data_IF_022248031830
#
_entry.id   IF_022248031830
#
_cell.length_a   1.000
_cell.length_b   1.000
_cell.length_c   1.000
_cell.angle_alpha   90.00
_cell.angle_beta   90.00
_cell.angle_gamma   90.00
#
_symmetry.space_group_name_H-M   'P 1'
#
loop_
_entity.id
_entity.type
_entity.pdbx_description
1 polymer ?
#
# COMPACT_ATOMS: atom_id res chain seq x y z
N UNK A 1 20.60 9.66 6.57
CA UNK A 1 21.55 9.74 5.34
C UNK A 1 21.05 11.00 4.65
N UNK A 2 22.03 11.95 4.45
CA UNK A 2 21.67 13.42 3.91
C UNK A 2 21.66 12.67 1.92
N UNK A 3 20.21 12.23 1.41
CA UNK A 3 20.73 12.02 0.16
C UNK A 3 20.86 13.27 -0.68
N UNK A 4 22.17 13.12 -1.02
CA UNK A 4 22.82 14.91 -2.11
C UNK A 4 21.58 14.54 -3.56
N UNK A 5 21.24 15.49 -3.95
CA UNK A 5 20.29 15.26 -5.11
C UNK A 5 21.35 15.39 -6.01
N UNK A 6 21.74 14.66 -7.26
CA UNK A 6 22.87 14.91 -8.00
C UNK A 6 21.97 16.34 -9.03
N UNK A 7 23.46 17.11 -9.08
CA UNK A 7 23.64 17.88 -9.65
C UNK A 7 23.52 18.24 -11.35
N UNK A 8 22.09 18.41 -11.61
CA UNK A 8 22.08 18.62 -13.24
C UNK A 8 20.42 18.11 -13.85
N UNK A 9 20.54 16.84 -14.42
CA UNK A 9 19.10 16.04 -14.64
C UNK A 9 18.54 15.56 -13.72
N UNK A 10 17.39 16.44 -13.36
CA UNK A 10 16.65 16.30 -12.29
C UNK A 10 15.28 15.00 -13.09
N UNK A 11 15.19 13.94 -12.77
CA UNK A 11 13.93 13.14 -13.18
C UNK A 11 12.80 13.94 -12.02
N UNK A 12 11.77 14.23 -12.54
CA UNK A 12 10.70 15.03 -12.47
C UNK A 12 9.88 14.39 -11.74
N UNK A 13 9.62 14.35 -10.32
CA UNK A 13 8.60 13.72 -9.75
C UNK A 13 7.78 14.83 -8.88
N UNK A 14 6.61 14.47 -8.16
CA UNK A 14 6.11 14.92 -7.66
C UNK A 14 5.02 13.70 -6.30
N UNK A 15 5.48 14.48 -5.31
CA UNK A 15 4.53 13.53 -4.04
C UNK A 15 3.57 14.54 -3.27
N UNK A 16 2.58 13.70 -3.07
CA UNK A 16 1.46 13.65 -2.15
C UNK A 16 1.16 12.75 -1.22
N UNK A 17 0.16 12.99 -0.49
CA UNK A 17 -0.64 12.39 0.35
C UNK A 17 -1.97 11.96 -0.61
N UNK A 18 -2.37 11.20 -0.32
CA UNK A 18 -3.91 10.31 -0.79
C UNK A 18 -4.42 9.54 0.42
N UNK A 19 -5.53 9.63 0.97
CA UNK A 19 -5.70 9.16 2.11
C UNK A 19 -4.81 8.27 3.27
N UNK A 20 -4.27 7.27 3.67
CA UNK A 20 -2.95 7.20 4.34
C UNK A 20 -2.10 6.67 3.97
N UNK A 21 -1.69 7.04 2.78
CA UNK A 21 -0.89 7.15 1.79
C UNK A 21 -0.02 7.95 1.20
N UNK A 22 1.40 7.53 0.98
CA UNK A 22 2.31 8.87 1.10
C UNK A 22 2.27 8.15 -0.64
N UNK A 23 2.15 9.07 -1.97
CA UNK A 23 2.31 8.58 -3.22
C UNK A 23 3.35 9.39 -4.04
N UNK A 24 4.40 8.73 -4.27
CA UNK A 24 5.33 9.36 -5.14
C UNK A 24 5.17 8.43 -6.57
N UNK A 25 5.19 9.90 -7.41
CA UNK A 25 5.36 9.32 -9.03
C UNK A 25 6.32 10.63 -9.80
N UNK A 26 6.86 9.64 -10.67
CA UNK A 26 7.95 10.18 -11.23
C UNK A 26 7.47 10.26 -12.98
N UNK A 27 8.01 11.39 -13.76
CA UNK A 27 7.80 10.99 -15.32
C UNK A 27 8.28 10.04 -15.86
N UNK A 28 9.24 9.41 -15.65
CA UNK A 28 9.77 8.27 -16.07
C UNK A 28 8.21 7.18 -16.41
N UNK A 29 7.41 7.03 -15.26
CA UNK A 29 6.18 6.18 -15.36
C UNK A 29 6.43 5.57 -14.32
N UNK A 30 7.11 5.44 -13.41
CA UNK A 30 7.56 5.18 -11.93
C UNK A 30 6.75 5.35 -10.93
N UNK A 31 5.86 4.07 -10.31
CA UNK A 31 4.90 5.16 -8.88
C UNK A 31 4.88 4.11 -7.78
N UNK A 32 5.41 5.09 -6.53
CA UNK A 32 5.65 4.48 -5.22
C UNK A 32 4.41 4.45 -4.31
N UNK A 33 3.60 3.89 -4.01
CA UNK A 33 2.19 4.22 -2.69
C UNK A 33 3.18 3.42 -1.46
N UNK A 34 3.13 4.40 -0.10
CA UNK A 34 3.57 3.42 0.91
C UNK A 34 2.21 4.19 1.88
N UNK A 35 1.93 3.07 2.55
CA UNK A 35 1.16 3.20 3.75
C UNK A 35 1.76 3.71 5.00
N UNK A 36 3.16 4.53 4.67
CA UNK A 36 3.84 5.44 6.02
C UNK A 36 4.63 3.84 6.94
N UNK A 37 3.92 2.85 6.59
CA UNK A 37 4.74 1.85 7.32
C UNK A 37 5.35 1.03 6.93
N UNK A 38 4.77 -0.62 6.87
CA UNK A 38 5.27 -1.66 5.90
C UNK A 38 5.36 -1.71 4.65
N UNK A 39 3.94 -1.10 4.20
CA UNK A 39 3.02 -1.57 2.82
C UNK A 39 3.73 -0.84 1.82
N UNK A 40 3.88 -1.52 0.91
CA UNK A 40 5.40 -0.83 -0.45
C UNK A 40 3.83 -0.81 -1.75
N UNK A 41 3.50 -0.25 -2.18
CA UNK A 41 3.02 -0.74 -3.96
C UNK A 41 4.03 0.20 -5.04
N UNK A 42 4.36 -0.82 -5.66
CA UNK A 42 4.95 -0.37 -7.20
C UNK A 42 4.44 -0.56 -8.02
N UNK A 43 4.23 0.61 -8.85
CA UNK A 43 3.57 0.72 -10.39
C UNK A 43 4.44 1.51 -11.50
N UNK A 44 4.76 0.48 -12.54
CA UNK A 44 5.55 0.41 -13.60
C UNK A 44 4.91 0.96 -14.43
N UNK A 45 4.85 1.78 -15.36
CA UNK A 45 4.32 1.87 -16.82
C UNK A 45 4.64 0.67 -17.58
N UNK A 46 3.89 -0.04 -18.63
CA UNK A 46 3.94 -1.36 -19.67
C UNK A 46 5.08 -1.04 -20.08
N UNK A 47 5.94 0.32 -20.49
CA UNK A 47 6.98 -0.12 -21.19
C UNK A 47 8.30 -0.86 -20.31
N UNK A 48 8.22 -0.61 -19.18
CA UNK A 48 8.87 -1.42 -18.04
C UNK A 48 8.80 -3.62 -18.51
N UNK A 49 7.52 -3.10 -19.48
CA UNK A 49 7.44 -5.29 -19.55
C UNK A 49 8.29 -6.08 -20.01
N UNK A 50 9.03 -6.83 -19.44
CA UNK A 50 10.33 -7.91 -19.24
C UNK A 50 11.59 -6.97 -19.24
N UNK A 51 12.03 -5.55 -18.75
CA UNK A 51 13.23 -4.87 -18.86
C UNK A 51 13.07 -4.94 -17.19
N UNK A 52 12.65 -5.38 -16.21
CA UNK A 52 13.20 -5.21 -14.77
C UNK A 52 13.63 -6.38 -14.65
N UNK A 53 14.10 -6.60 -12.93
CA UNK A 53 14.44 -7.83 -12.57
C UNK A 53 14.35 -7.40 -10.54
N UNK A 54 14.52 -8.26 -10.01
CA UNK A 54 14.43 -8.02 -8.70
C UNK A 54 13.47 -9.12 -7.86
N UNK A 55 13.33 -8.81 -6.40
CA UNK A 55 12.27 -9.38 -6.06
C UNK A 55 10.62 -9.22 -6.42
N UNK A 56 10.70 -8.50 -7.18
CA UNK A 56 9.53 -7.95 -8.02
C UNK A 56 9.06 -8.85 -9.15
N UNK A 57 10.30 -9.70 -9.38
CA UNK A 57 9.91 -10.61 -11.13
C UNK A 57 10.45 -9.60 -11.77
N UNK A 58 9.93 -10.16 -13.22
CA UNK A 58 10.63 -9.73 -14.36
C UNK A 58 9.57 -8.58 -15.44
N UNK A 59 8.39 -8.97 -14.92
CA UNK A 59 7.10 -8.02 -15.11
C UNK A 59 6.99 -8.52 -16.59
N UNK A 60 6.90 -9.75 -17.01
CA UNK A 60 6.66 -10.07 -18.50
C UNK A 60 5.60 -11.36 -18.78
N UNK A 61 4.72 -10.92 -17.49
CA UNK A 61 3.05 -11.36 -17.37
C UNK A 61 3.38 -13.11 -17.29
N UNK A 62 4.18 -13.62 -17.11
CA UNK A 62 4.53 -15.38 -16.60
C UNK A 62 4.96 -15.08 -15.26
N UNK A 63 4.21 -15.85 -14.34
CA UNK A 63 4.64 -16.08 -13.51
C UNK A 63 6.14 -17.01 -12.80
N UNK A 64 6.00 -17.80 -13.68
CA UNK A 64 6.90 -19.25 -13.64
C UNK A 64 8.33 -18.83 -13.37
N UNK A 65 9.07 -17.74 -14.21
CA UNK A 65 9.99 -17.30 -14.22
C UNK A 65 10.80 -16.35 -13.31
N UNK A 66 9.45 -15.45 -12.52
CA UNK A 66 9.61 -14.60 -11.18
C UNK A 66 10.88 -15.13 -10.66
N UNK A 67 11.18 -15.94 -10.27
CA UNK A 67 12.45 -16.48 -9.18
C UNK A 67 13.62 -16.88 -9.97
N UNK A 68 13.81 -15.48 -10.95
CA UNK A 68 15.15 -15.66 -11.30
C UNK A 68 16.43 -14.65 -10.65
N UNK A 69 17.52 -15.69 -10.67
CA UNK A 69 18.31 -14.74 -9.44
C UNK A 69 19.26 -13.87 -10.44
N UNK A 70 20.18 -12.91 -9.47
CA UNK A 70 20.91 -11.87 -9.82
C UNK A 70 21.71 -12.60 -11.14
N UNK A 71 22.59 -13.41 -11.33
CA UNK A 71 22.98 -14.45 -12.16
C UNK A 71 21.98 -15.14 -13.18
N UNK A 72 21.39 -14.62 -13.34
CA UNK A 72 20.20 -15.22 -14.47
C UNK A 72 19.82 -16.81 -14.65
N UNK A 73 19.53 -17.34 -13.23
CA UNK A 73 19.42 -18.40 -12.92
C UNK A 73 17.52 -18.37 -12.34
N UNK A 74 16.95 -19.61 -13.01
CA UNK A 74 15.39 -19.49 -12.86
C UNK A 74 15.69 -20.92 -11.95
N UNK A 75 15.29 -20.50 -10.18
CA UNK A 75 14.87 -21.67 -9.37
C UNK A 75 13.80 -21.93 -8.38
N UNK A 76 13.79 -22.95 -8.05
CA UNK A 76 12.39 -23.21 -7.63
C UNK A 76 12.03 -22.84 -5.85
N UNK A 77 13.82 -22.90 -5.50
CA UNK A 77 13.71 -22.24 -3.98
C UNK A 77 13.62 -20.65 -3.86
N UNK A 78 13.01 -20.34 -2.76
CA UNK A 78 12.21 -18.82 -2.42
C UNK A 78 13.93 -18.02 -1.79
N UNK A 79 14.46 -19.22 -0.72
CA UNK A 79 15.46 -18.64 -0.59
C UNK A 79 16.71 -18.22 -1.27
N UNK A 80 16.84 -19.22 -1.90
CA UNK A 80 17.90 -19.20 -2.90
C UNK A 80 17.85 -18.00 -4.00
N UNK A 81 16.42 -17.31 -4.12
CA UNK A 81 16.28 -16.22 -4.91
C UNK A 81 15.94 -15.03 -4.41
N UNK A 82 15.59 -15.03 -2.87
CA UNK A 82 15.96 -14.18 -2.22
C UNK A 82 17.37 -13.34 -1.64
N UNK A 83 18.28 -14.27 -1.23
CA UNK A 83 19.56 -14.37 -1.25
C UNK A 83 20.33 -13.63 -1.69
N UNK A 84 19.61 -14.19 -3.59
CA UNK A 84 20.56 -13.48 -4.46
C UNK A 84 20.39 -12.05 -4.65
N UNK A 85 19.41 -11.27 -4.15
CA UNK A 85 18.86 -9.96 -4.51
C UNK A 85 19.54 -8.94 -2.86
N UNK A 86 20.17 -9.76 -2.23
CA UNK A 86 20.85 -8.75 -1.07
C UNK A 86 22.06 -8.23 -1.63
N UNK A 87 21.81 -6.71 -1.38
CA UNK A 87 22.78 -5.61 -1.85
C UNK A 87 23.81 -5.95 -0.86
N UNK A 88 24.31 -6.14 -0.04
CA UNK A 88 25.57 -5.78 0.95
C UNK A 88 26.01 -7.47 0.58
N UNK A 89 27.24 -8.05 0.27
CA UNK A 89 27.52 -9.51 0.51
C UNK A 89 28.00 -9.71 1.93
N UNK A 90 28.11 -9.03 2.40
CA UNK A 90 28.26 -9.07 4.31
C UNK A 90 26.92 -9.52 4.63
N UNK A 91 25.84 -9.04 4.07
CA UNK A 91 24.33 -9.64 4.76
C UNK A 91 24.53 -11.44 4.98
N UNK A 92 23.72 -11.78 5.90
CA UNK A 92 23.85 -13.36 6.36
C UNK A 92 22.49 -13.80 5.18
N UNK A 93 22.68 -15.06 4.45
CA UNK A 93 21.75 -15.58 3.91
C UNK A 93 20.89 -16.17 5.21
N UNK A 94 19.41 -16.52 4.76
CA UNK A 94 18.44 -16.95 5.22
C UNK A 94 18.15 -18.37 4.80
N UNK A 95 18.59 -19.40 6.26
CA UNK A 95 18.53 -20.38 6.02
C UNK A 95 17.27 -21.17 6.20
N UNK A 96 16.00 -20.46 6.61
CA UNK A 96 14.81 -21.32 6.77
C UNK A 96 14.07 -19.91 7.32
N UNK A 97 13.06 -19.98 6.94
CA UNK A 97 12.19 -18.92 6.93
C UNK A 97 11.62 -19.50 8.28
N UNK A 98 11.54 -18.43 9.27
CA UNK A 98 10.78 -18.51 10.59
C UNK A 98 9.62 -18.75 10.31
N UNK A 99 9.05 -19.48 11.37
CA UNK A 99 7.49 -19.88 12.21
C UNK A 99 7.48 -19.23 13.07
N UNK A 100 6.46 -17.70 13.07
CA UNK A 100 6.71 -16.82 14.40
C UNK A 100 5.05 -17.90 15.34
N UNK A 101 4.33 -18.13 14.84
CA UNK A 101 3.17 -18.79 15.63
C UNK A 101 3.35 -19.82 16.10
N UNK A 102 4.59 -21.01 15.67
CA UNK A 102 5.49 -22.10 16.13
C UNK A 102 6.46 -21.34 17.52
N UNK A 103 6.95 -19.76 17.50
CA UNK A 103 8.01 -20.00 18.38
C UNK A 103 7.02 -19.00 19.54
N UNK A 104 6.07 -18.47 19.09
CA UNK A 104 5.12 -17.72 19.93
C UNK A 104 3.66 -18.13 19.95
N UNK A 105 3.52 -19.51 20.55
CA UNK A 105 1.72 -20.56 20.50
C UNK A 105 1.22 -19.53 21.33
N UNK A 106 1.18 -18.82 22.53
CA UNK A 106 0.39 -18.24 23.19
C UNK A 106 -0.24 -16.67 22.25
N UNK A 107 0.20 -16.76 21.23
CA UNK A 107 -0.38 -15.83 20.12
C UNK A 107 -1.35 -15.89 18.78
N UNK A 108 -0.82 -17.69 18.88
CA UNK A 108 -1.78 -18.06 17.64
C UNK A 108 -3.14 -17.75 18.03
N UNK A 109 -3.92 -18.10 18.78
CA UNK A 109 -5.32 -18.39 19.31
C UNK A 109 -6.13 -16.65 19.03
N UNK A 110 -5.05 -15.79 19.78
CA UNK A 110 -5.68 -14.36 18.80
C UNK A 110 -5.30 -13.88 17.52
N UNK A 111 -4.16 -14.43 17.33
CA UNK A 111 -4.03 -14.24 15.90
C UNK A 111 -5.31 -14.40 14.73
N UNK A 112 -5.25 -16.30 14.91
CA UNK A 112 -6.23 -16.96 14.24
C UNK A 112 -7.79 -15.97 13.92
N UNK A 113 -8.31 -15.81 15.39
CA UNK A 113 -9.38 -15.33 15.80
C UNK A 113 -9.59 -13.73 15.03
N UNK A 114 -8.63 -12.45 15.53
CA UNK A 114 -8.77 -11.24 14.61
C UNK A 114 -8.32 -11.45 13.27
N UNK A 115 -7.52 -12.31 12.61
CA UNK A 115 -7.33 -12.59 11.35
C UNK A 115 -9.02 -13.06 10.62
N UNK A 116 -9.47 -13.99 11.08
CA UNK A 116 -10.56 -14.39 10.37
C UNK A 116 -11.64 -13.44 10.31
N UNK A 117 -11.70 -12.41 10.31
CA UNK A 117 -12.55 -11.20 9.63
C UNK A 117 -12.31 -11.12 8.10
N UNK A 118 -10.92 -11.43 7.86
CA UNK A 118 -10.94 -11.97 6.31
C UNK A 118 -11.61 -12.80 5.49
N UNK A 119 -11.53 -13.81 6.38
CA UNK A 119 -12.71 -14.85 5.88
C UNK A 119 -14.20 -14.79 6.55
N UNK A 120 -14.28 -14.16 6.78
CA UNK A 120 -16.00 -13.64 7.15
C UNK A 120 -16.33 -12.84 6.39
N UNK A 121 -18.02 -13.14 6.55
CA UNK A 121 -18.67 -12.51 5.72
C UNK A 121 -18.39 -10.74 5.47
N UNK A 122 -17.76 -10.18 6.40
CA UNK A 122 -17.73 -8.68 6.27
C UNK A 122 -16.97 -8.70 4.83
N UNK A 123 -15.91 -9.47 4.43
CA UNK A 123 -15.54 -9.55 3.15
C UNK A 123 -16.39 -10.71 1.93
N UNK A 124 -17.42 -10.62 2.05
CA UNK A 124 -17.72 -12.35 1.28
C UNK A 124 -18.15 -11.37 0.19
N UNK A 125 -18.51 -10.16 -0.23
CA UNK A 125 -18.57 -9.56 -1.63
C UNK A 125 -17.07 -9.45 -2.23
N UNK A 126 -15.66 -10.05 -1.86
CA UNK A 126 -14.52 -9.79 -2.27
C UNK A 126 -14.00 -11.26 -2.51
N UNK A 127 -14.11 -12.35 -1.82
CA UNK A 127 -14.12 -13.73 -2.35
C UNK A 127 -13.94 -14.37 -2.97
N UNK A 128 -15.21 -13.59 -4.23
CA UNK A 128 -15.01 -14.24 -5.60
C UNK A 128 -13.90 -13.97 -6.55
N UNK A 129 -13.70 -12.42 -6.18
CA UNK A 129 -12.60 -11.92 -6.79
C UNK A 129 -11.29 -11.79 -6.83
N UNK A 130 -10.87 -11.98 -5.33
CA UNK A 130 -9.68 -11.59 -4.60
C UNK A 130 -9.47 -12.97 -3.56
N UNK A 131 -8.59 -14.23 -3.64
CA UNK A 131 -8.38 -15.38 -2.79
C UNK A 131 -8.16 -15.06 -1.11
N UNK A 132 -8.39 -14.97 -0.35
CA UNK A 132 -8.37 -14.34 0.96
C UNK A 132 -7.24 -15.24 1.94
N UNK A 133 -6.73 -16.70 1.67
CA UNK A 133 -6.42 -17.46 1.87
C UNK A 133 -4.69 -17.04 1.92
N UNK A 134 -4.21 -16.32 1.00
CA UNK A 134 -2.68 -15.93 1.03
C UNK A 134 -2.72 -15.00 2.27
N UNK A 135 -3.66 -13.71 2.50
CA UNK A 135 -3.93 -12.64 3.06
C UNK A 135 -4.37 -13.04 4.81
N UNK A 136 -4.87 -13.95 5.04
CA UNK A 136 -5.02 -14.93 6.15
C UNK A 136 -3.83 -15.51 6.80
N UNK A 137 -3.30 -16.11 5.59
CA UNK A 137 -2.06 -16.54 6.29
C UNK A 137 -0.90 -15.58 6.84
N UNK A 138 -0.58 -14.42 6.07
CA UNK A 138 0.13 -13.43 6.23
C UNK A 138 -0.28 -12.81 7.80
N UNK A 139 -1.56 -12.72 7.57
CA UNK A 139 -2.08 -11.85 8.79
C UNK A 139 -1.63 -12.46 9.96
N UNK A 140 -1.97 -13.94 9.87
CA UNK A 140 -1.91 -14.77 11.29
C UNK A 140 -0.03 -14.83 11.64
N UNK A 141 0.77 -15.09 10.75
CA UNK A 141 2.31 -14.95 10.69
C UNK A 141 2.41 -13.64 11.25
N UNK A 142 2.18 -12.53 10.76
CA UNK A 142 2.60 -11.15 11.61
C UNK A 142 1.64 -10.58 12.60
N UNK A 143 0.54 -11.31 12.74
CA UNK A 143 0.29 -10.99 14.16
C UNK A 143 0.96 -12.01 15.48
N UNK A 144 1.24 -13.03 14.96
CA UNK A 144 2.09 -13.80 15.90
C UNK A 144 4.02 -13.21 15.91
N UNK A 145 4.25 -12.45 15.38
CA UNK A 145 5.39 -11.92 15.38
C UNK A 145 5.72 -10.22 15.94
N UNK A 146 4.31 -10.13 15.59
CA UNK A 146 4.30 -8.64 16.85
C UNK A 146 4.19 -9.11 17.86
N UNK A 147 5.81 -9.16 18.41
CA UNK A 147 5.69 -9.80 19.95
C UNK A 147 6.39 -8.45 20.80
N UNK A 148 6.60 -7.28 20.30
CA UNK A 148 7.20 -6.54 21.26
C UNK A 148 6.20 -5.13 21.42
N UNK A 149 4.96 -5.56 21.32
CA UNK A 149 3.95 -4.08 21.14
C UNK A 149 4.00 -4.20 19.53
N UNK A 150 2.68 -3.04 19.40
CA UNK A 150 2.03 -2.60 18.28
C UNK A 150 1.25 -3.95 17.64
N UNK A 151 0.93 -5.18 17.96
CA UNK A 151 -0.09 -5.95 17.36
C UNK A 151 -0.93 -5.82 16.67
N UNK A 152 -1.89 -4.41 17.71
CA UNK A 152 -3.02 -3.83 16.67
C UNK A 152 -2.56 -3.55 14.87
N UNK A 153 -1.53 -2.96 15.37
CA UNK A 153 -0.84 -2.10 14.24
C UNK A 153 -0.74 -3.06 13.12
N UNK A 154 -0.02 -3.95 13.50
CA UNK A 154 0.33 -5.54 12.63
C UNK A 154 -0.64 -5.60 11.73
N UNK A 155 -2.54 -6.23 12.88
CA UNK A 155 -3.05 -6.60 11.93
C UNK A 155 -4.05 -5.93 11.19
N UNK A 156 -3.74 -4.87 11.54
CA UNK A 156 -4.85 -3.63 11.02
C UNK A 156 -4.14 -3.33 9.62
N UNK A 157 -2.81 -3.24 9.13
CA UNK A 157 -2.09 -3.26 8.05
C UNK A 157 -2.28 -4.30 7.29
N UNK A 158 -2.40 -5.81 8.14
CA UNK A 158 -2.23 -6.73 6.99
C UNK A 158 -4.06 -7.07 6.83
N UNK A 159 -4.61 -6.82 7.21
CA UNK A 159 -6.35 -6.10 6.52
C UNK A 159 -6.58 -5.38 5.83
N UNK A 160 -5.88 -4.48 6.10
CA UNK A 160 -5.92 -3.13 4.71
C UNK A 160 -5.25 -3.41 3.14
N UNK A 161 -3.98 -4.60 3.41
CA UNK A 161 -4.31 -4.69 2.80
C UNK A 161 -4.64 -6.04 1.86
N UNK A 162 -5.50 -6.58 2.51
CA UNK A 162 -6.92 -7.47 1.92
C UNK A 162 -7.75 -6.42 1.21
N UNK A 163 -8.15 -5.43 2.06
CA UNK A 163 -9.21 -4.10 1.37
C UNK A 163 -8.89 -3.58 0.26
N UNK A 164 -7.50 -3.22 0.45
CA UNK A 164 -7.14 -2.75 -0.65
C UNK A 164 -7.11 -3.68 -2.35
N UNK A 165 -6.85 -4.79 -2.25
CA UNK A 165 -7.03 -5.80 -2.75
C UNK A 165 -8.12 -5.52 -3.64
N UNK A 166 -9.23 -5.59 -2.53
CA UNK A 166 -10.50 -6.09 -2.55
C UNK A 166 -11.65 -4.87 -3.92
N UNK A 167 -10.72 -3.50 -2.85
CA UNK A 167 -11.39 -2.17 -4.17
C UNK A 167 -10.80 -1.90 -5.22
N UNK A 168 -9.59 -2.11 -5.44
CA UNK A 168 -8.87 -2.06 -6.86
C UNK A 168 -9.70 -3.38 -7.75
N UNK A 169 -10.47 -4.70 -7.17
CA UNK A 169 -10.91 -5.41 -8.03
C UNK A 169 -12.38 -5.00 -8.17
N UNK A 170 -12.74 -3.80 -7.73
CA UNK A 170 -14.26 -3.32 -7.41
C UNK A 170 -14.99 -3.73 -6.53
N UNK A 171 -14.79 -4.45 -5.29
CA UNK A 171 -15.60 -4.72 -4.23
C UNK A 171 -14.41 -3.85 -3.07
N UNK A 172 -15.67 -2.51 -3.08
CA UNK A 172 -15.32 -1.88 -1.67
C UNK A 172 -15.72 -1.90 -0.31
N UNK A 173 -15.11 -2.59 0.54
CA UNK A 173 -15.70 -3.40 2.00
C UNK A 173 -15.46 -2.38 2.80
N UNK A 174 -16.59 -2.01 4.17
CA UNK A 174 -16.49 -1.27 4.91
C UNK A 174 -16.27 -2.01 6.17
N UNK A 175 -14.91 -2.28 6.90
CA UNK A 175 -14.61 -3.09 7.90
C UNK A 175 -14.01 -2.60 8.78
N UNK A 176 -13.55 -1.05 8.64
CA UNK A 176 -13.29 -0.59 10.38
C UNK A 176 -14.31 -0.54 11.53
N UNK A 177 -14.15 -0.52 12.23
CA UNK A 177 -15.36 0.19 13.45
C UNK A 177 -14.83 0.55 14.62
N UNK A 178 -14.99 1.48 15.86
CA UNK A 178 -14.72 2.00 16.53
C UNK A 178 -13.90 1.07 17.42
N UNK A 179 -14.10 -0.27 17.74
CA UNK A 179 -13.70 -0.82 18.39
C UNK A 179 -12.40 -1.85 17.55
N UNK A 180 -12.16 -2.24 16.17
CA UNK A 180 -12.03 -2.88 15.21
C UNK A 180 -11.09 -1.73 14.17
N UNK A 181 -9.60 -1.44 14.25
CA UNK A 181 -8.82 -0.74 13.77
C UNK A 181 -9.35 1.03 13.29
N UNK A 182 -9.76 1.31 14.40
CA UNK A 182 -10.42 2.74 14.14
C UNK A 182 -9.35 3.83 13.63
N UNK A 183 -10.44 4.32 13.01
CA UNK A 183 -9.88 5.83 12.32
C UNK A 183 -10.12 7.02 12.56
N UNK A 184 -9.58 8.18 12.62
CA UNK A 184 -9.45 9.83 13.81
C UNK A 184 -9.84 10.32 12.43
N UNK A 185 -10.89 10.67 11.77
CA UNK A 185 -11.09 11.59 10.29
C UNK A 185 -11.71 13.15 11.07
N UNK A 186 -12.14 12.96 12.03
CA UNK A 186 -12.60 14.01 12.57
C UNK A 186 -11.32 15.13 13.54
N UNK A 187 -10.39 14.87 13.41
CA UNK A 187 -9.26 14.94 13.88
C UNK A 187 -9.03 16.28 13.34
N UNK A 188 -9.13 16.13 11.66
CA UNK A 188 -8.76 17.11 10.90
C UNK A 188 -9.83 18.20 10.64
N UNK A 189 -10.93 17.99 11.72
CA UNK A 189 -11.92 18.94 11.23
C UNK A 189 -12.11 20.61 11.83
N UNK A 190 -12.20 21.63 11.31
CA UNK A 190 -12.30 22.78 11.76
C UNK A 190 -13.63 22.96 13.50
N UNK A 191 -13.08 23.53 14.33
CA UNK A 191 -14.77 23.95 15.32
C UNK A 191 -15.87 23.92 14.56
N UNK A 192 -17.16 23.52 14.92
CA UNK A 192 -18.10 22.99 14.47
C UNK A 192 -18.35 22.99 12.99
N UNK A 193 -17.27 22.35 12.64
CA UNK A 193 -17.62 21.63 11.22
C UNK A 193 -17.40 20.29 10.86
N UNK A 194 -17.69 19.56 9.98
CA UNK A 194 -17.55 18.64 9.43
C UNK A 194 -16.98 18.12 8.03
N UNK A 195 -16.17 18.64 7.82
CA UNK A 195 -15.60 18.64 6.29
C UNK A 195 -14.91 16.94 5.81
N UNK A 196 -14.22 16.51 6.73
CA UNK A 196 -13.47 15.31 6.90
C UNK A 196 -13.95 14.36 7.42
N UNK A 197 -13.91 13.10 6.69
CA UNK A 197 -14.67 11.85 6.22
C UNK A 197 -14.24 10.95 6.33
N UNK A 198 -14.38 9.69 7.33
CA UNK A 198 -13.87 8.11 6.56
C UNK A 198 -14.36 8.01 5.10
N UNK A 199 -13.63 7.49 3.80
CA UNK A 199 -13.65 7.06 2.85
C UNK A 199 -13.14 5.59 2.58
N UNK A 200 -13.74 4.64 2.64
CA UNK A 200 -13.14 3.12 2.46
C UNK A 200 -12.25 3.13 1.75
N UNK A 201 -12.81 3.53 0.56
CA UNK A 201 -12.44 2.59 -0.87
C UNK A 201 -12.08 4.49 -2.15
N UNK A 202 -11.71 5.45 -1.39
CA UNK A 202 -11.33 6.37 -2.15
C UNK A 202 -12.32 7.05 -3.51
N UNK A 203 -13.82 6.29 -3.70
CA UNK A 203 -14.31 6.68 -5.09
C UNK A 203 -15.02 7.80 -5.26
N UNK A 204 -14.47 8.62 -5.25
CA UNK A 204 -14.61 10.13 -5.66
C UNK A 204 -13.79 10.60 -6.01
N UNK A 205 -14.19 11.27 -7.52
CA UNK A 205 -13.32 12.55 -8.28
C UNK A 205 -13.47 13.80 -7.62
N UNK A 206 -12.58 14.38 -7.16
CA UNK A 206 -12.82 15.56 -6.61
C UNK A 206 -11.54 16.68 -7.07
N UNK A 207 -12.18 17.77 -7.52
CA UNK A 207 -10.98 18.85 -8.11
C UNK A 207 -10.21 19.57 -6.59
N UNK A 208 -9.03 19.46 -6.95
CA UNK A 208 -8.18 19.68 -6.62
C UNK A 208 -7.60 21.14 -7.24
N UNK A 209 -6.34 22.10 -6.64
CA UNK A 209 -5.74 22.82 -7.14
C UNK A 209 -5.13 22.96 -8.41
N UNK A 210 -4.27 21.38 -7.90
CA UNK A 210 -3.18 20.90 -9.03
C UNK A 210 -4.70 20.20 -10.60
N UNK A 211 -5.45 19.69 -10.22
CA UNK A 211 -6.38 19.47 -11.11
C UNK A 211 -6.90 20.70 -11.72
N UNK A 212 -7.48 21.78 -10.90
CA UNK A 212 -8.17 22.71 -11.36
C UNK A 212 -6.86 23.27 -12.53
N UNK A 213 -5.55 23.43 -12.47
CA UNK A 213 -4.56 23.91 -12.85
C UNK A 213 -3.79 22.89 -14.51
N UNK A 214 -4.72 21.69 -14.40
CA UNK A 214 -4.55 21.10 -15.29
C UNK A 214 -3.53 19.99 -15.43
N UNK A 215 -2.84 19.56 -13.63
CA UNK A 215 -2.24 18.88 -13.68
C UNK A 215 -3.05 17.44 -12.94
N UNK A 216 -2.89 16.62 -13.83
CA UNK A 216 -3.40 15.36 -13.79
C UNK A 216 -2.25 13.91 -13.44
N UNK A 217 -2.41 13.17 -13.10
CA UNK A 217 -1.58 12.08 -12.38
C UNK A 217 -1.68 10.84 -13.77
N UNK A 218 -0.98 10.03 -14.24
CA UNK A 218 -0.84 9.39 -15.43
C UNK A 218 -2.03 8.00 -14.89
N UNK A 219 -2.01 7.74 -13.58
CA UNK A 219 -3.23 6.84 -13.00
C UNK A 219 -4.38 7.25 -11.64
N UNK A 220 -4.91 6.33 -12.01
CA UNK A 220 -6.06 6.79 -11.02
C UNK A 220 -5.53 6.29 -9.49
N UNK A 221 -5.72 6.79 -8.35
CA UNK A 221 -5.41 6.31 -7.05
C UNK A 221 -6.40 6.93 -6.27
N UNK A 222 -7.54 6.76 -6.74
CA UNK A 222 -8.88 6.67 -6.13
C UNK A 222 -9.58 5.83 -5.32
N UNK A 223 -8.81 4.87 -5.42
CA UNK A 223 -9.02 3.41 -4.38
C UNK A 223 -8.82 3.58 -3.61
N UNK A 224 -7.37 4.66 -3.02
CA UNK A 224 -6.82 4.37 -1.36
C UNK A 224 -7.97 4.92 -0.54
N UNK A 225 -7.63 4.21 0.80
CA UNK A 225 -8.51 4.03 1.62
C UNK A 225 -8.26 5.85 2.20
N UNK A 226 -8.94 5.95 2.98
CA UNK A 226 -8.19 7.33 3.93
C UNK A 226 -9.32 8.27 4.63
N UNK A 227 -9.09 9.35 5.22
CA UNK A 227 -9.14 10.31 5.24
C UNK A 227 -9.57 11.34 4.01
N UNK A 228 -10.79 12.15 4.13
CA UNK A 228 -11.51 12.87 3.09
C UNK A 228 -12.00 14.50 3.18
N UNK A 229 -11.76 15.44 2.93
CA UNK A 229 -12.34 16.55 2.91
C UNK A 229 -13.77 15.97 1.98
N UNK A 230 -14.79 16.69 2.28
CA UNK A 230 -16.19 17.00 1.53
C UNK A 230 -15.86 18.11 1.33
N UNK A 231 -15.49 18.55 -0.21
CA UNK A 231 -15.74 19.98 -0.61
C UNK A 231 -16.68 20.74 -0.26
N UNK A 232 -16.87 21.68 0.81
CA UNK A 232 -17.69 22.69 1.20
C UNK A 232 -18.82 22.94 0.10
N UNK A 233 -20.03 22.90 0.17
CA UNK A 233 -20.90 22.98 -0.78
C UNK A 233 -20.55 24.75 -0.79
N UNK A 234 -21.13 25.20 -2.10
CA UNK A 234 -20.46 26.61 -1.92
C UNK A 234 -19.27 27.13 -1.95
N UNK A 235 -17.68 26.65 -1.46
CA UNK A 235 -16.58 27.31 -1.88
C UNK A 235 -16.38 26.75 -3.29
N UNK A 236 -16.08 27.43 -4.36
CA UNK A 236 -15.74 28.02 -5.38
C UNK A 236 -14.28 27.02 -5.51
N UNK A 237 -13.79 25.99 -6.06
CA UNK A 237 -12.20 25.74 -6.05
C UNK A 237 -11.82 26.53 -6.58
N UNK A 238 -11.47 27.58 -6.99
CA UNK A 238 -11.49 28.76 -8.22
C UNK A 238 -10.38 29.67 -6.84
N UNK A 239 -11.27 29.97 -6.10
CA UNK A 239 -10.94 31.22 -5.35
C UNK A 239 -10.19 31.18 -4.40
N UNK A 240 -9.73 30.23 -3.81
CA UNK A 240 -8.86 29.67 -2.80
C UNK A 240 -7.38 28.79 -3.20
N UNK A 241 -6.91 28.21 -4.26
CA UNK A 241 -6.11 27.94 -4.64
C UNK A 241 -5.39 29.25 -5.08
N UNK A 242 -3.56 28.67 -4.76
CA UNK A 242 -2.49 29.86 -5.04
C UNK A 242 -2.30 29.34 -6.44
N UNK A 243 -2.46 30.68 -7.24
CA UNK A 243 -1.91 30.83 -8.33
C UNK A 243 -0.57 29.74 -8.25
N UNK A 244 -0.09 28.79 -8.78
CA UNK A 244 1.55 28.64 -8.51
C UNK A 244 2.26 28.98 -9.51
N UNK A 245 2.38 30.37 -9.13
CA UNK A 245 3.59 31.30 -10.71
C UNK A 245 4.87 30.15 -10.18
N UNK A 246 4.99 28.80 -11.36
CA UNK A 246 5.87 28.71 -11.69
C UNK A 246 7.52 29.76 -11.76
N UNK A 247 8.71 28.46 -11.89
CA UNK A 247 9.68 29.06 -11.96
C UNK A 247 9.88 29.47 -13.83
#
# INVERSE_FOLDING_TARGET
VVIQRDTGHHVAYSTREVGQYLVVEASIGIIVIWDKKTSIFIKLAPSYKGTVCGLCGNFDHRSSNDFTTRDHMVVDSELDFGNSWKEAPTCPDVSVTPDPCARNPHRLSWAEKQCSLIKSSVFGVCHSKVDPKPFYEACVHDSCSCDTGGDCECFCSAVASYAQACTKEGACVFWRTPDLCPIFCDYYNPPDECEWHYEPCGNRTFETCRTINGIHSNISVSYLEGERASGAEGRHPRKGCPVELGP
#
